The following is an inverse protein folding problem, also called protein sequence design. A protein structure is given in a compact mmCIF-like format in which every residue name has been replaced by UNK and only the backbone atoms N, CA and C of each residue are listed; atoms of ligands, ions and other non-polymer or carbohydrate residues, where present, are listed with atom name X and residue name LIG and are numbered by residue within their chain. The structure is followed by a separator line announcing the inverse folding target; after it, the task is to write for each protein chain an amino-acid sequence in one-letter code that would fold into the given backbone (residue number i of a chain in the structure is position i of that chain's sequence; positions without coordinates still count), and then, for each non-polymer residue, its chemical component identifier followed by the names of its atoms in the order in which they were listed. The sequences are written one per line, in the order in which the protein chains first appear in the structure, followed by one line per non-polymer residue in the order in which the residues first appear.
data_IF_801607252884
#
_entry.id   IF_801607252884
#
_cell.length_a   1.000
_cell.length_b   1.000
_cell.length_c   1.000
_cell.angle_alpha   90.00
_cell.angle_beta   90.00
_cell.angle_gamma   90.00
#
_symmetry.space_group_name_H-M   'P 1'
#
loop_
_entity.id
_entity.type
_entity.pdbx_description
1 polymer ?
#
# COMPACT_ATOMS: atom_id res chain seq x y z
N UNK A 1 33.41 -1.77 -30.18
CA UNK A 1 33.01 -1.29 -29.09
C UNK A 1 31.58 -0.81 -29.52
N UNK A 2 30.89 -2.07 -28.14
CA UNK A 2 29.34 -1.70 -28.59
C UNK A 2 29.49 -0.44 -27.32
N UNK A 3 28.26 0.12 -27.76
CA UNK A 3 27.74 1.64 -27.16
C UNK A 3 27.36 0.89 -25.92
N UNK A 4 27.20 1.32 -24.66
CA UNK A 4 26.31 1.02 -23.79
C UNK A 4 25.23 1.44 -23.96
N UNK A 5 24.48 0.60 -24.44
CA UNK A 5 22.97 0.93 -24.72
C UNK A 5 22.25 0.88 -23.40
N UNK A 6 21.59 2.11 -22.48
CA UNK A 6 21.05 2.19 -21.63
C UNK A 6 20.12 1.11 -21.36
N UNK A 7 20.22 0.38 -20.21
CA UNK A 7 19.02 -0.64 -20.08
C UNK A 7 17.58 -0.20 -19.79
N UNK A 8 16.89 -0.81 -21.01
CA UNK A 8 15.62 -0.28 -20.35
C UNK A 8 15.16 -0.63 -19.26
N UNK A 9 15.21 -1.77 -18.36
CA UNK A 9 15.05 -2.08 -17.36
C UNK A 9 14.85 -1.21 -16.43
N UNK A 10 15.95 -0.44 -16.38
CA UNK A 10 15.99 0.77 -15.33
C UNK A 10 14.79 2.16 -15.87
N UNK A 11 14.50 2.10 -17.45
CA UNK A 11 13.31 3.02 -17.48
C UNK A 11 12.12 2.42 -16.82
N UNK A 12 11.68 1.09 -17.13
CA UNK A 12 10.74 0.69 -16.48
C UNK A 12 10.75 0.54 -14.82
N UNK A 13 11.92 0.25 -14.35
CA UNK A 13 11.98 0.93 -12.37
C UNK A 13 11.85 2.06 -12.35
N UNK A 14 11.99 3.17 -13.28
CA UNK A 14 11.19 4.50 -12.72
C UNK A 14 10.22 4.95 -13.56
N UNK A 15 9.57 4.53 -14.33
CA UNK A 15 8.17 4.22 -14.61
C UNK A 15 7.51 3.83 -13.85
N UNK A 16 7.72 2.68 -13.17
CA UNK A 16 6.72 1.86 -12.03
C UNK A 16 6.90 2.61 -10.68
N UNK A 17 8.48 3.54 -10.32
CA UNK A 17 8.60 4.71 -9.39
C UNK A 17 7.00 5.68 -9.41
N UNK A 18 7.32 6.20 -10.75
CA UNK A 18 6.67 7.26 -10.48
C UNK A 18 4.89 7.22 -10.72
N UNK A 19 4.59 6.49 -11.00
CA UNK A 19 3.19 5.62 -11.18
C UNK A 19 2.64 4.92 -9.36
N UNK A 20 3.54 4.56 -8.95
CA UNK A 20 3.60 4.16 -7.56
C UNK A 20 3.53 5.41 -6.72
N UNK A 21 4.29 6.28 -6.91
CA UNK A 21 4.50 7.66 -6.02
C UNK A 21 2.83 8.40 -6.83
N UNK A 22 2.52 8.38 -7.83
CA UNK A 22 1.05 9.29 -8.19
C UNK A 22 -0.17 7.98 -7.74
N UNK A 23 -0.10 7.07 -7.68
CA UNK A 23 -1.16 6.41 -6.69
C UNK A 23 -1.37 6.74 -5.51
N UNK A 24 -0.16 6.20 -4.75
CA UNK A 24 -0.46 5.76 -3.06
C UNK A 24 -0.23 7.37 -3.08
N UNK A 25 0.57 8.43 -3.11
CA UNK A 25 0.28 9.91 -2.85
C UNK A 25 -1.15 10.44 -3.37
N UNK A 26 -1.99 10.37 -4.36
CA UNK A 26 -3.28 10.51 -4.14
C UNK A 26 -3.99 10.03 -2.96
N UNK A 27 -3.88 8.55 -3.40
CA UNK A 27 -5.26 7.87 -2.34
C UNK A 27 -4.62 8.11 -0.82
N UNK A 28 -3.39 8.21 -0.37
CA UNK A 28 -3.17 8.33 1.10
C UNK A 28 -3.12 9.82 1.72
N UNK A 29 -3.21 11.22 0.56
CA UNK A 29 -3.79 12.50 0.59
C UNK A 29 -5.43 12.17 1.28
N UNK A 30 -5.91 11.23 1.23
CA UNK A 30 -7.55 11.41 2.20
C UNK A 30 -7.26 11.99 3.54
N UNK A 31 -6.53 12.10 4.19
CA UNK A 31 -6.77 12.61 5.64
C UNK A 31 -6.40 14.05 5.36
N UNK A 32 -6.18 14.44 4.32
CA UNK A 32 -5.71 15.31 4.01
C UNK A 32 -6.96 16.97 3.72
N UNK A 33 -7.89 15.39 3.40
CA UNK A 33 -9.70 16.58 2.77
C UNK A 33 -10.33 16.25 4.44
N UNK A 34 -10.03 15.01 4.57
CA UNK A 34 -11.46 14.72 5.87
C UNK A 34 -12.15 15.75 6.65
N UNK A 35 -11.23 16.39 7.30
CA UNK A 35 -11.78 17.51 7.99
C UNK A 35 -13.04 18.22 7.43
N UNK A 36 -12.62 18.89 6.28
CA UNK A 36 -13.23 19.55 5.09
C UNK A 36 -14.34 18.58 4.95
N UNK A 37 -14.88 17.49 4.29
CA UNK A 37 -15.40 16.76 4.14
C UNK A 37 -16.52 16.55 5.02
N UNK A 38 -16.30 16.81 6.21
CA UNK A 38 -16.89 16.14 7.40
C UNK A 38 -17.98 17.59 7.63
N UNK A 39 -17.08 18.92 7.80
CA UNK A 39 -17.65 19.92 7.40
C UNK A 39 -19.02 20.24 6.16
N UNK A 40 -18.57 19.88 4.79
CA UNK A 40 -19.25 19.72 3.82
C UNK A 40 -20.41 19.10 3.68
N UNK A 41 -20.17 18.50 4.14
CA UNK A 41 -21.25 16.86 3.74
C UNK A 41 -21.93 16.89 5.20
N UNK A 42 -21.61 17.49 6.53
CA UNK A 42 -22.73 17.37 7.68
C UNK A 42 -22.38 15.82 8.30
N UNK A 43 -21.07 15.12 8.08
CA UNK A 43 -21.18 13.72 7.86
C UNK A 43 -20.13 13.48 9.52
N UNK A 44 -20.21 12.42 9.86
CA UNK A 44 -19.30 12.22 10.99
C UNK A 44 -17.82 11.35 10.63
N UNK A 45 -17.25 10.76 11.57
CA UNK A 45 -15.98 10.54 10.98
C UNK A 45 -16.20 8.98 10.14
N UNK A 46 -16.82 8.66 10.83
CA UNK A 46 -16.83 7.10 10.13
C UNK A 46 -17.70 6.36 9.10
N UNK A 47 -18.41 7.70 8.87
CA UNK A 47 -18.86 7.93 7.22
C UNK A 47 -17.71 8.72 6.05
N UNK A 48 -17.10 9.67 6.58
CA UNK A 48 -16.19 10.22 5.60
C UNK A 48 -15.20 8.94 5.41
N UNK A 49 -14.58 8.22 6.60
CA UNK A 49 -13.48 7.05 6.20
C UNK A 49 -14.07 5.80 5.77
N UNK A 50 -15.33 5.90 5.64
CA UNK A 50 -15.73 4.68 4.44
C UNK A 50 -15.51 5.02 3.27
N UNK A 51 -15.23 6.27 2.69
CA UNK A 51 -14.68 6.33 1.57
C UNK A 51 -13.69 5.84 1.16
N UNK A 52 -12.52 6.12 2.21
CA UNK A 52 -11.43 5.65 2.23
C UNK A 52 -11.20 3.97 2.26
N UNK A 53 -11.95 3.14 3.56
CA UNK A 53 -11.98 1.76 3.77
C UNK A 53 -12.84 1.26 2.14
N UNK A 54 -13.29 1.80 1.11
CA UNK A 54 -13.91 1.31 -0.06
C UNK A 54 -13.19 1.09 -0.99
N UNK A 55 -12.49 2.22 -1.06
CA UNK A 55 -11.37 2.47 -2.14
C UNK A 55 -10.14 1.55 -1.61
N UNK A 56 -9.88 1.36 -0.53
CA UNK A 56 -8.60 0.18 -0.48
C UNK A 56 -9.06 -1.02 -0.47
N UNK A 57 -10.40 -1.66 0.25
CA UNK A 57 -10.84 -2.81 -0.50
C UNK A 57 -10.94 -3.26 -1.55
N UNK A 58 -11.18 -2.34 -2.49
CA UNK A 58 -11.39 -2.39 -4.02
C UNK A 58 -10.00 -2.41 -4.94
N UNK A 59 -9.19 -1.77 -4.30
CA UNK A 59 -8.14 -2.11 -4.98
C UNK A 59 -7.26 -2.74 -4.82
N UNK A 60 -7.58 -3.50 -3.50
CA UNK A 60 -7.10 -5.12 -3.53
C UNK A 60 -7.59 -6.01 -4.09
N UNK A 61 -9.24 -5.70 -4.43
CA UNK A 61 -9.47 -6.83 -4.95
C UNK A 61 -9.74 -6.81 -6.62
N UNK A 62 -9.71 -6.00 -6.87
CA UNK A 62 -9.26 -5.24 -8.55
C UNK A 62 -7.79 -5.60 -8.66
N UNK A 63 -6.53 -5.81 -7.93
CA UNK A 63 -5.40 -5.75 -7.98
C UNK A 63 -5.28 -7.24 -8.32
N UNK A 64 -5.96 -7.98 -7.61
CA UNK A 64 -5.94 -9.36 -8.15
C UNK A 64 -6.31 -9.96 -9.13
N UNK A 65 -7.31 -9.08 -9.77
CA UNK A 65 -7.62 -9.37 -11.68
C UNK A 65 -7.08 -9.15 -12.07
N UNK A 66 -6.74 -7.27 -12.08
CA UNK A 66 -5.61 -6.45 -13.07
C UNK A 66 -4.48 -7.69 -13.33
N UNK A 67 -4.00 -7.87 -12.29
CA UNK A 67 -3.01 -8.78 -12.40
C UNK A 67 -2.83 -9.43 -13.55
N UNK A 68 -4.04 -10.40 -13.33
CA UNK A 68 -4.49 -11.83 -14.73
C UNK A 68 -4.24 -11.06 -15.92
N UNK A 69 -5.02 -10.02 -15.80
CA UNK A 69 -5.69 -9.52 -17.25
C UNK A 69 -4.27 -8.81 -17.68
N UNK A 70 -3.44 -8.19 -16.65
CA UNK A 70 -1.93 -7.53 -17.77
C UNK A 70 -1.36 -8.45 -18.26
N UNK A 71 -1.25 -9.84 -17.60
CA UNK A 71 -0.37 -11.41 -17.55
C UNK A 71 -0.95 -11.88 -19.43
N UNK A 72 -2.18 -11.12 -19.48
CA UNK A 72 -2.93 -11.59 -21.04
C UNK A 72 -2.96 -10.85 -22.07
N UNK A 73 -2.71 -9.21 -21.90
CA UNK A 73 -2.74 -8.32 -22.74
C UNK A 73 -1.50 -7.29 -22.47
N UNK A 74 -1.36 -6.32 -22.38
CA UNK A 74 0.00 -5.31 -21.63
C UNK A 74 -0.86 -4.59 -20.56
N UNK A 75 0.94 -4.44 -20.12
CA UNK A 75 0.89 -3.98 -18.58
C UNK A 75 0.44 -2.57 -18.91
N UNK A 76 0.93 -1.56 -19.89
CA UNK A 76 0.42 -0.36 -20.50
C UNK A 76 -1.16 -0.03 -20.50
N UNK A 77 -1.78 -0.72 -21.38
CA UNK A 77 -3.24 -0.14 -21.09
C UNK A 77 -3.53 -0.92 -20.02
N UNK A 78 -3.32 -1.82 -19.11
CA UNK A 78 -4.20 -1.62 -17.58
C UNK A 78 -4.19 -0.90 -17.16
N UNK A 79 -2.71 -0.29 -16.37
CA UNK A 79 -2.10 0.70 -15.80
C UNK A 79 -2.57 2.03 -16.74
N UNK A 80 -2.65 2.27 -17.59
CA UNK A 80 -2.95 3.28 -18.38
C UNK A 80 -4.44 3.51 -18.00
N UNK A 81 -5.46 2.50 -18.37
CA UNK A 81 -6.92 2.69 -17.80
C UNK A 81 -7.06 3.14 -16.09
N UNK A 82 -6.31 2.66 -15.55
CA UNK A 82 -6.06 2.28 -14.09
C UNK A 82 -5.81 3.87 -13.86
N UNK A 83 -4.91 4.66 -14.61
CA UNK A 83 -4.65 5.61 -13.86
C UNK A 83 -5.91 7.28 -14.52
N UNK A 84 -6.30 6.92 -15.76
CA UNK A 84 -7.96 7.19 -16.31
C UNK A 84 -8.59 7.10 -15.57
N UNK A 85 -9.35 5.83 -14.95
CA UNK A 85 -10.04 5.84 -13.56
C UNK A 85 -9.94 6.62 -12.48
N UNK A 86 -8.32 6.82 -11.81
CA UNK A 86 -7.87 7.51 -10.78
C UNK A 86 -8.54 8.34 -11.00
N UNK A 87 -7.86 9.48 -12.24
CA UNK A 87 -7.96 10.79 -12.56
C UNK A 87 -9.51 11.14 -12.50
N UNK A 88 -10.09 10.32 -13.38
CA UNK A 88 -11.94 10.29 -13.48
C UNK A 88 -12.52 10.76 -12.04
N UNK A 89 -11.91 9.70 -11.16
CA UNK A 89 -12.13 9.92 -9.95
C UNK A 89 -11.98 10.89 -8.80
N UNK A 90 -11.24 11.42 -9.07
CA UNK A 90 -10.52 12.50 -8.70
C UNK A 90 -11.47 13.88 -8.77
N UNK A 91 -11.63 13.88 -10.26
CA UNK A 91 -12.38 15.14 -10.71
C UNK A 91 -13.82 15.08 -10.40
N UNK A 92 -14.00 13.89 -10.51
CA UNK A 92 -15.72 13.87 -10.17
C UNK A 92 -16.08 13.97 -8.48
N UNK A 93 -14.82 13.59 -7.79
CA UNK A 93 -15.01 13.61 -6.24
C UNK A 93 -15.23 15.11 -6.15
N UNK A 94 -14.16 16.00 -6.67
CA UNK A 94 -14.17 17.16 -6.34
C UNK A 94 -15.24 17.90 -6.84
N UNK A 95 -16.31 17.20 -7.80
CA UNK A 95 -17.65 17.88 -7.89
C UNK A 95 -18.77 17.15 -7.19
N UNK A 96 -18.45 16.44 -6.08
CA UNK A 96 -19.53 15.34 -5.80
C UNK A 96 -20.40 16.89 -4.59
N UNK A 97 -21.54 16.58 -4.61
CA UNK A 97 -22.59 17.75 -4.09
C UNK A 97 -22.95 16.55 -2.61
N UNK A 98 -22.76 15.45 -2.76
CA UNK A 98 -23.47 14.64 -1.64
C UNK A 98 -22.04 13.58 -1.13
N UNK A 99 -22.48 12.78 -0.24
CA UNK A 99 -21.49 11.86 0.50
C UNK A 99 -21.32 10.57 -0.13
N UNK A 100 -22.62 9.80 -0.74
CA UNK A 100 -22.83 8.80 -1.85
C UNK A 100 -22.13 9.22 -2.88
N UNK A 101 -21.99 10.25 -3.86
CA UNK A 101 -21.53 11.00 -4.93
C UNK A 101 -19.87 10.84 -4.51
N UNK A 102 -19.35 11.07 -3.39
CA UNK A 102 -18.20 11.21 -2.69
C UNK A 102 -17.46 9.38 -2.59
N UNK A 103 -18.52 8.80 -2.48
CA UNK A 103 -18.41 7.22 -2.00
C UNK A 103 -18.11 6.67 -3.82
N UNK A 104 -18.87 6.71 -4.69
CA UNK A 104 -18.80 6.21 -6.08
C UNK A 104 -17.46 6.92 -6.72
N UNK A 105 -17.45 8.48 -6.28
CA UNK A 105 -16.13 8.87 -7.05
C UNK A 105 -15.02 8.49 -6.15
N UNK A 106 -14.71 8.34 -4.85
CA UNK A 106 -13.50 8.42 -4.76
C UNK A 106 -13.21 6.95 -3.94
N UNK A 107 -14.57 6.11 -3.50
CA UNK A 107 -14.33 4.94 -3.13
C UNK A 107 -14.35 3.73 -4.13
N UNK A 108 -15.24 3.75 -5.28
CA UNK A 108 -15.22 3.02 -6.14
C UNK A 108 -14.08 3.44 -7.27
N UNK A 109 -14.43 4.84 -8.18
CA UNK A 109 -13.57 5.14 -9.25
C UNK A 109 -11.84 4.76 -9.00
N UNK A 110 -11.44 5.50 -7.68
CA UNK A 110 -10.01 5.57 -7.40
C UNK A 110 -9.87 4.38 -6.80
N UNK A 111 -10.05 3.58 -6.60
CA UNK A 111 -10.26 1.87 -5.62
C UNK A 111 -9.92 1.13 -6.45
N UNK A 112 -10.63 1.15 -7.95
CA UNK A 112 -10.91 0.80 -9.24
C UNK A 112 -9.70 0.88 -10.17
N UNK A 113 -9.32 2.39 -10.10
CA UNK A 113 -7.95 2.59 -11.04
C UNK A 113 -6.56 3.00 -10.25
N UNK A 114 -6.68 2.41 -8.72
CA UNK A 114 -5.60 2.07 -7.81
C UNK A 114 -5.79 0.34 -8.08
N UNK A 115 -5.89 -0.17 -8.22
CA UNK A 115 -5.92 -2.07 -8.47
C UNK A 115 -5.85 -2.13 -9.26
N UNK A 116 -6.14 -1.37 -11.09
CA UNK A 116 -5.78 -1.69 -12.32
C UNK A 116 -4.11 -1.16 -12.30
N UNK A 117 -3.26 -0.14 -11.88
CA UNK A 117 -2.46 0.20 -12.09
C UNK A 117 -1.33 -0.24 -11.00
N UNK A 118 -1.59 -0.12 -10.24
CA UNK A 118 -0.67 -1.13 -8.71
C UNK A 118 0.04 -2.47 -8.98
N UNK A 119 -0.53 -3.23 -9.14
CA UNK A 119 -0.62 -5.38 -9.56
C UNK A 119 0.64 -5.07 -10.61
N UNK A 120 -0.37 -4.63 -11.45
CA UNK A 120 0.50 -4.76 -13.07
C UNK A 120 2.26 -4.13 -13.16
N UNK A 121 1.76 -2.92 -12.35
CA UNK A 121 3.70 -2.19 -12.42
C UNK A 121 4.30 -2.70 -11.66
N UNK A 122 4.14 -3.23 -10.30
CA UNK A 122 4.98 -3.86 -9.67
C UNK A 122 4.82 -5.04 -9.97
N UNK A 123 4.28 -6.07 -10.61
CA UNK A 123 4.65 -7.36 -11.72
C UNK A 123 5.90 -6.88 -13.06
N UNK A 124 5.79 -5.67 -13.57
CA UNK A 124 6.23 -5.85 -14.72
C UNK A 124 7.69 -5.32 -14.40
N UNK A 125 8.47 -4.77 -13.63
CA UNK A 125 10.00 -4.80 -13.28
C UNK A 125 10.26 -5.94 -12.74
N UNK A 126 9.92 -7.33 -12.50
CA UNK A 126 10.46 -8.49 -12.27
C UNK A 126 11.20 -9.42 -13.05
N UNK A 127 10.75 -9.25 -14.43
CA UNK A 127 11.15 -9.70 -15.56
C UNK A 127 12.44 -9.26 -15.89
N UNK A 128 12.62 -7.86 -15.91
CA UNK A 128 13.70 -7.09 -16.03
C UNK A 128 15.17 -6.80 -15.47
N UNK A 129 15.12 -8.68 -14.28
CA UNK A 129 16.00 -8.38 -13.48
C UNK A 129 16.12 -9.81 -12.90
N UNK A 130 16.96 -10.35 -12.41
CA UNK A 130 17.98 -11.40 -12.20
C UNK A 130 18.43 -11.09 -10.90
N UNK A 131 19.42 -10.29 -11.45
CA UNK A 131 20.70 -10.45 -9.95
C UNK A 131 20.30 -9.40 -9.66
N UNK A 132 19.66 -8.48 -9.80
CA UNK A 132 19.40 -6.93 -9.42
C UNK A 132 17.89 -6.81 -8.71
N UNK A 133 16.89 -8.18 -8.87
CA UNK A 133 15.87 -7.69 -8.80
C UNK A 133 14.94 -7.36 -7.45
N UNK A 134 15.80 -7.55 -6.29
CA UNK A 134 15.39 -7.03 -4.83
C UNK A 134 15.92 -5.42 -5.23
N UNK A 135 16.76 -5.01 -5.60
CA UNK A 135 17.36 -3.56 -6.04
C UNK A 135 16.33 -2.77 -6.41
N UNK A 136 15.79 -3.55 -8.20
CA UNK A 136 15.01 -2.63 -8.94
C UNK A 136 13.41 -2.89 -8.34
N UNK A 137 13.11 -3.91 -7.42
CA UNK A 137 11.78 -3.94 -7.12
C UNK A 137 11.39 -2.59 -5.57
N UNK A 138 12.81 -2.48 -5.12
CA UNK A 138 13.38 -1.75 -3.93
C UNK A 138 12.54 -0.11 -4.24
N UNK A 139 13.87 0.30 -5.47
CA UNK A 139 13.40 1.53 -5.93
C UNK A 139 12.06 1.29 -6.53
N UNK A 140 11.44 1.05 -7.68
CA UNK A 140 10.03 0.97 -7.73
C UNK A 140 9.15 1.38 -7.06
N UNK A 141 9.21 0.09 -5.66
CA UNK A 141 8.38 0.40 -4.47
C UNK A 141 8.63 1.50 -3.77
N UNK A 142 9.79 2.23 -3.64
CA UNK A 142 9.89 3.78 -2.96
C UNK A 142 8.64 4.32 -3.33
N UNK A 143 8.81 4.60 -4.74
CA UNK A 143 7.60 5.72 -5.10
C UNK A 143 6.35 5.16 -4.16
N UNK A 144 5.72 4.64 -3.59
CA UNK A 144 4.74 4.57 -2.64
C UNK A 144 5.06 5.76 -1.60
N UNK A 145 6.63 5.16 -0.45
CA UNK A 145 6.71 5.92 0.32
C UNK A 145 6.83 7.14 0.34
N UNK A 146 7.61 7.82 -1.17
CA UNK A 146 7.73 9.09 -1.72
C UNK A 146 6.59 10.09 -1.62
N UNK A 147 5.25 9.17 -2.24
CA UNK A 147 4.15 9.67 -2.85
C UNK A 147 3.43 9.47 -1.60
N UNK A 148 3.56 9.07 -0.16
CA UNK A 148 2.93 9.10 1.32
C UNK A 148 3.70 10.63 1.99
N UNK A 149 4.52 10.52 1.83
CA UNK A 149 6.10 11.58 2.06
C UNK A 149 5.02 12.90 1.45
N UNK A 150 5.68 13.34 0.14
CA UNK A 150 5.70 14.22 -0.46
C UNK A 150 3.65 14.96 -1.13
N UNK A 151 2.97 14.36 -1.39
CA UNK A 151 1.98 14.52 -2.13
C UNK A 151 0.74 14.90 -0.62
N UNK A 152 0.47 14.38 0.48
CA UNK A 152 -0.20 14.76 1.59
C UNK A 152 -0.14 16.09 2.20
N UNK A 153 1.52 16.35 2.23
CA UNK A 153 2.23 17.35 2.43
C UNK A 153 1.64 18.90 1.49
N UNK A 154 1.77 18.52 0.56
CA UNK A 154 1.66 19.36 -0.66
C UNK A 154 -0.35 19.24 -0.59
N UNK A 155 -1.38 18.41 -0.60
CA UNK A 155 -2.78 18.27 -0.61
C UNK A 155 -2.94 19.23 0.74
N UNK A 156 -2.36 19.30 1.68
CA UNK A 156 -3.03 20.33 2.93
C UNK A 156 -2.82 21.43 2.53
N UNK A 157 -1.45 22.10 1.96
CA UNK A 157 -1.09 23.59 1.26
C UNK A 157 -1.79 24.14 0.99
N UNK A 158 -2.22 22.97 -0.55
CA UNK A 158 -3.38 23.51 -1.25
C UNK A 158 -4.44 23.47 -1.02
N UNK A 159 -5.49 22.60 0.16
CA UNK A 159 -6.26 22.49 0.85
C UNK A 159 -7.03 23.99 1.68
N UNK A 160 -5.38 24.75 2.14
CA UNK A 160 -5.54 25.97 3.08
C UNK A 160 -5.70 26.87 1.91
N UNK A 161 -5.38 27.02 0.68
CA UNK A 161 -5.36 28.16 -0.10
C UNK A 161 -6.41 28.08 -1.28
N UNK A 162 -6.35 27.20 -1.76
CA UNK A 162 -7.47 26.26 -2.97
C UNK A 162 -8.70 25.92 -2.71
N UNK A 163 -8.92 25.30 -0.80
CA UNK A 163 -10.21 24.71 -1.01
C UNK A 163 -10.16 22.87 -1.56
N UNK A 164 -10.33 22.17 -0.61
CA UNK A 164 -10.44 20.73 -0.88
C UNK A 164 -11.41 20.15 -2.57
N UNK A 165 -11.86 21.01 -2.93
CA UNK A 165 -12.76 20.75 -4.00
C UNK A 165 -11.55 21.00 -5.44
N UNK A 166 -10.89 22.25 -5.32
CA UNK A 166 -9.56 22.52 -6.29
C UNK A 166 -8.65 21.92 -6.34
N UNK A 167 -8.23 21.84 -5.07
CA UNK A 167 -7.11 20.46 -4.69
C UNK A 167 -7.46 19.36 -5.14
N UNK A 168 -8.35 18.66 -5.30
CA UNK A 168 -8.84 17.29 -6.00
C UNK A 168 -8.19 17.32 -7.77
N UNK A 169 -9.24 18.45 -8.12
CA UNK A 169 -9.18 18.79 -9.61
C UNK A 169 -7.77 19.02 -10.33
N UNK A 170 -6.97 19.78 -9.58
CA UNK A 170 -5.65 19.88 -9.42
C UNK A 170 -4.66 18.49 -9.68
N UNK A 171 -4.75 17.89 -8.43
CA UNK A 171 -4.29 16.26 -8.15
C UNK A 171 -4.90 14.88 -9.36
N UNK A 172 -5.90 15.75 -10.27
CA UNK A 172 -6.91 14.66 -10.83
C UNK A 172 -6.12 14.94 -12.14
N UNK A 173 -5.49 16.69 -12.53
CA UNK A 173 -4.98 16.43 -13.75
C UNK A 173 -3.33 16.40 -13.53
N UNK A 174 -2.63 16.41 -12.32
CA UNK A 174 -1.58 15.60 -12.47
C UNK A 174 -1.29 14.56 -12.21
N UNK A 175 -2.54 13.27 -12.04
CA UNK A 175 -2.27 12.20 -11.97
C UNK A 175 -2.19 11.71 -13.58
N UNK A 176 -2.92 12.38 -14.21
CA UNK A 176 -3.44 12.13 -15.86
C UNK A 176 -2.34 12.10 -16.50
N UNK A 177 -1.61 13.59 -16.09
CA UNK A 177 -0.61 13.84 -17.00
C UNK A 177 1.01 12.99 -16.69
N UNK A 178 1.09 12.88 -15.33
CA UNK A 178 2.13 12.09 -14.74
C UNK A 178 2.02 10.55 -14.69
N UNK A 179 0.69 10.27 -14.68
CA UNK A 179 0.71 8.77 -14.68
C UNK A 179 0.63 8.23 -15.68
N UNK A 180 -0.21 8.82 -16.97
CA UNK A 180 0.04 8.58 -18.27
C UNK A 180 1.18 7.97 -19.26
N UNK A 181 2.10 9.32 -18.79
CA UNK A 181 3.32 9.54 -19.31
C UNK A 181 4.25 8.43 -18.76
N UNK A 182 4.13 8.32 -17.38
CA UNK A 182 4.80 7.02 -17.37
C UNK A 182 4.14 5.57 -17.29
N UNK A 183 2.90 5.67 -17.84
CA UNK A 183 2.60 4.33 -18.18
C UNK A 183 2.95 4.01 -19.80
N UNK A 184 3.14 4.92 -20.64
CA UNK A 184 3.75 4.81 -21.85
C UNK A 184 5.71 4.11 -22.08
N UNK A 185 6.28 4.55 -21.03
CA UNK A 185 7.29 3.80 -20.48
C UNK A 185 7.33 2.59 -19.89
N UNK A 186 6.75 2.30 -19.21
CA UNK A 186 6.06 0.47 -19.05
C UNK A 186 6.27 -0.41 -19.92
N UNK A 187 6.74 -1.74 -19.38
CA UNK A 187 7.10 -2.49 -20.57
C UNK A 187 7.02 -3.91 -19.99
N UNK A 188 6.58 -4.92 -20.48
CA UNK A 188 6.60 -6.07 -19.61
C UNK A 188 7.03 -7.35 -19.56
N UNK A 189 8.42 -7.05 -20.93
CA UNK A 189 9.84 -8.37 -20.74
C UNK A 189 10.60 -7.87 -21.56
N UNK A 190 12.08 -7.94 -21.09
CA UNK A 190 12.83 -7.45 -21.77
C UNK A 190 13.03 -8.02 -23.67
N UNK A 191 12.39 -9.56 -23.39
CA UNK A 191 12.50 -9.56 -24.69
C UNK A 191 11.78 -9.16 -25.62
N UNK A 192 11.02 -8.12 -25.32
CA UNK A 192 9.85 -7.13 -26.55
C UNK A 192 11.04 -6.43 -26.86
N UNK A 193 11.82 -5.96 -26.46
CA UNK A 193 13.06 -4.88 -26.85
C UNK A 193 14.00 -5.68 -27.17
N UNK A 194 14.17 -6.90 -27.37
CA UNK A 194 15.68 -7.85 -28.32
C UNK A 194 16.40 -7.78 -27.14
N UNK A 195 16.18 -7.89 -25.50
CA UNK A 195 17.49 -7.49 -24.76
C UNK A 195 17.01 -8.85 -23.55
N UNK A 196 18.55 -8.83 -22.75
CA UNK A 196 18.02 -10.05 -22.19
C UNK A 196 17.79 -9.58 -20.55
N UNK A 197 16.92 -10.36 -19.50
CA UNK A 197 17.54 -9.67 -18.42
C UNK A 197 19.00 -9.29 -17.55
N UNK A 198 18.87 -8.53 -17.19
CA UNK A 198 20.36 -7.97 -16.02
C UNK A 198 20.80 -7.35 -17.38
N UNK A 199 20.92 -7.19 -18.24
CA UNK A 199 21.59 -6.96 -20.08
C UNK A 199 22.26 -8.37 -20.30
N UNK A 200 22.16 -9.27 -19.47
CA UNK A 200 23.03 -10.52 -19.40
C UNK A 200 22.60 -11.59 -20.16
N UNK A 201 23.08 -11.88 -21.76
CA UNK A 201 22.90 -13.22 -22.40
C UNK A 201 23.32 -14.71 -22.14
N UNK A 202 24.03 -14.33 -21.20
CA UNK A 202 24.73 -15.96 -20.37
C UNK A 202 23.91 -16.09 -18.92
N UNK A 203 23.12 -14.93 -18.51
CA UNK A 203 22.56 -15.67 -17.68
C UNK A 203 21.28 -17.17 -17.41
N UNK A 204 20.63 -17.68 -16.50
CA UNK A 204 19.86 -18.70 -16.67
C UNK A 204 18.61 -18.25 -17.15
N UNK A 205 17.82 -18.99 -18.15
CA UNK A 205 17.06 -19.51 -18.57
C UNK A 205 15.72 -19.55 -17.57
N UNK A 206 15.09 -18.51 -17.37
CA UNK A 206 14.13 -19.19 -16.32
C UNK A 206 13.65 -20.55 -16.56
N UNK A 207 13.91 -21.30 -15.65
CA UNK A 207 12.89 -22.99 -15.70
C UNK A 207 11.41 -22.50 -15.24
N UNK A 208 10.66 -24.06 -16.09
CA UNK A 208 9.64 -24.16 -15.85
C UNK A 208 9.11 -23.90 -14.80
N UNK A 209 8.06 -22.67 -14.34
CA UNK A 209 7.56 -21.75 -13.34
C UNK A 209 7.08 -23.51 -11.87
N UNK A 210 7.87 -24.24 -11.15
CA UNK A 210 7.09 -25.26 -10.29
C UNK A 210 6.59 -24.89 -9.09
N UNK A 211 5.70 -25.91 -8.31
CA UNK A 211 5.12 -25.64 -7.65
C UNK A 211 3.94 -26.08 -7.66
N UNK A 212 2.98 -26.05 -6.04
CA UNK A 212 1.79 -26.67 -5.87
C UNK A 212 0.57 -26.04 -7.28
N UNK A 213 -0.73 -26.56 -7.35
CA UNK A 213 -2.07 -26.77 -7.84
C UNK A 213 -2.68 -25.07 -7.12
N UNK A 214 -3.33 -24.23 -7.50
CA UNK A 214 -3.98 -23.22 -7.25
C UNK A 214 -4.86 -23.86 -5.76
N UNK A 215 -5.98 -24.81 -6.20
CA UNK A 215 -7.08 -25.33 -5.38
C UNK A 215 -6.26 -26.28 -4.21
N UNK A 216 -5.02 -26.71 -4.27
CA UNK A 216 -4.22 -27.18 -3.50
C UNK A 216 -3.60 -26.47 -2.49
N UNK A 217 -3.20 -25.59 -3.28
CA UNK A 217 -2.69 -24.28 -2.19
C UNK A 217 -3.86 -23.98 -0.95
N UNK A 218 -4.71 -23.45 -1.70
CA UNK A 218 -5.64 -22.38 -0.97
C UNK A 218 -6.35 -23.71 -0.05
N UNK A 219 -6.58 -24.41 -0.11
CA UNK A 219 -7.17 -25.85 0.52
C UNK A 219 -5.98 -25.78 2.03
N UNK A 220 -4.84 -25.30 1.88
CA UNK A 220 -3.74 -25.47 2.50
C UNK A 220 -3.46 -25.38 4.08
N UNK A 221 -3.56 -25.65 5.21
CA UNK A 221 -3.71 -25.08 6.92
C UNK A 221 -2.81 -24.04 6.42
N UNK A 222 -1.39 -24.01 6.14
CA UNK A 222 -0.47 -22.75 5.62
C UNK A 222 -0.88 -21.82 5.11
N UNK A 223 -2.15 -21.63 4.08
CA UNK A 223 -2.31 -20.54 3.11
C UNK A 223 -3.88 -20.52 4.17
N UNK A 224 -4.04 -21.00 4.84
CA UNK A 224 -5.37 -20.64 6.04
C UNK A 224 -5.25 -19.42 7.10
N UNK A 225 -3.78 -20.23 7.38
CA UNK A 225 -3.12 -19.73 8.71
C UNK A 225 -2.76 -18.00 7.91
N UNK A 226 -1.93 -17.92 6.79
CA UNK A 226 -0.94 -16.81 6.16
C UNK A 226 -2.19 -16.09 6.08
N UNK A 227 -3.95 -16.40 5.51
CA UNK A 227 -4.81 -15.69 5.13
C UNK A 227 -4.91 -15.23 6.64
N UNK A 228 -5.45 -15.69 7.24
CA UNK A 228 -6.37 -14.67 8.81
C UNK A 228 -4.90 -13.71 9.58
N UNK A 229 -3.49 -14.55 9.51
CA UNK A 229 -2.49 -13.80 9.93
C UNK A 229 -2.86 -12.08 9.39
N UNK A 230 -3.06 -12.14 7.81
CA UNK A 230 -3.35 -10.91 7.11
C UNK A 230 -4.27 -10.28 7.63
N UNK A 231 -5.48 -10.74 7.50
CA UNK A 231 -7.01 -10.74 7.80
C UNK A 231 -6.77 -9.73 8.97
N UNK A 232 -6.44 -10.20 10.42
CA UNK A 232 -5.78 -9.51 11.09
C UNK A 232 -5.21 -8.68 11.58
N UNK A 233 -4.20 -8.19 11.06
CA UNK A 233 -3.60 -6.90 10.81
C UNK A 233 -4.49 -6.07 9.84
N UNK A 234 -4.86 -6.75 9.01
CA UNK A 234 -5.67 -5.79 8.16
C UNK A 234 -6.51 -4.96 8.91
N UNK A 235 -7.43 -5.78 9.87
CA UNK A 235 -8.42 -5.17 10.80
C UNK A 235 -7.76 -3.76 11.57
N UNK A 236 -6.64 -3.41 11.46
CA UNK A 236 -6.26 -2.05 11.82
C UNK A 236 -4.96 -1.40 11.45
N UNK A 237 -4.49 -1.89 10.14
CA UNK A 237 -3.01 -1.59 9.66
C UNK A 237 -3.25 -0.17 9.34
N UNK A 238 -4.75 0.03 8.47
CA UNK A 238 -5.37 1.25 7.67
C UNK A 238 -5.67 2.04 8.16
N UNK A 239 -6.35 2.48 9.23
CA UNK A 239 -6.32 3.06 10.63
C UNK A 239 -5.37 4.18 10.78
N UNK A 240 -4.18 4.05 10.55
CA UNK A 240 -3.31 5.29 10.91
C UNK A 240 -3.16 5.76 9.61
N UNK A 241 -3.10 5.46 8.38
CA UNK A 241 -3.20 6.40 7.30
C UNK A 241 -4.93 7.24 6.89
N UNK A 242 -5.44 7.10 8.06
CA UNK A 242 -7.23 8.11 8.11
C UNK A 242 -6.76 9.26 9.02
N UNK A 243 -6.83 8.04 10.18
CA UNK A 243 -6.64 8.77 11.71
C UNK A 243 -5.68 9.48 12.83
N UNK A 244 -4.32 8.74 12.09
CA UNK A 244 -3.14 10.06 12.88
C UNK A 244 -3.10 11.18 12.68
N UNK A 245 -3.40 11.35 11.41
CA UNK A 245 -3.20 13.33 11.07
C UNK A 245 -4.45 13.74 11.76
N UNK A 246 -5.55 13.17 11.76
CA UNK A 246 -6.69 13.83 12.25
C UNK A 246 -6.33 13.75 14.20
N UNK A 247 -6.16 12.82 14.60
CA UNK A 247 -5.95 12.48 15.87
C UNK A 247 -4.59 13.65 16.56
N UNK A 248 -3.26 13.73 15.58
CA UNK A 248 -2.80 14.88 16.14
C UNK A 248 -2.98 16.28 15.61
N UNK A 249 -4.30 16.54 14.97
CA UNK A 249 -4.89 17.62 14.90
C UNK A 249 -5.85 18.03 16.11
N UNK A 250 -6.88 16.99 16.38
CA UNK A 250 -7.49 17.35 17.70
C UNK A 250 -6.52 16.96 18.61
N UNK A 251 -5.64 17.13 19.09
CA UNK A 251 -4.63 17.34 20.31
C UNK A 251 -3.94 18.58 19.77
N UNK A 252 -3.90 19.57 19.32
CA UNK A 252 -3.46 20.75 19.13
C UNK A 252 -2.25 20.71 17.88
N UNK A 253 -1.80 19.53 17.29
CA UNK A 253 -0.82 19.89 16.30
C UNK A 253 -1.11 20.30 14.96
N UNK A 254 -0.54 21.11 14.43
CA UNK A 254 -0.51 21.98 12.92
C UNK A 254 -0.74 20.52 11.68
N UNK A 255 -2.46 20.83 10.68
CA UNK A 255 -2.26 19.72 9.94
C UNK A 255 -1.04 19.27 8.74
N UNK A 256 -0.36 20.06 8.49
CA UNK A 256 1.48 19.87 7.97
C UNK A 256 1.78 18.93 8.87
N UNK A 257 1.62 18.96 10.19
CA UNK A 257 2.61 18.20 11.50
C UNK A 257 1.99 16.89 11.02
N UNK A 258 0.56 16.56 10.85
CA UNK A 258 -0.23 15.65 10.61
C UNK A 258 0.06 14.68 9.41
N UNK A 259 0.26 15.66 8.40
CA UNK A 259 0.57 14.74 7.41
C UNK A 259 2.17 14.85 7.12
N UNK A 260 2.82 15.10 7.96
CA UNK A 260 4.45 15.04 8.18
C UNK A 260 4.27 13.70 8.84
N UNK A 261 3.50 12.84 9.80
CA UNK A 261 3.41 11.72 10.25
C UNK A 261 3.21 10.76 8.94
N UNK A 262 2.36 10.73 8.39
CA UNK A 262 2.14 9.90 7.26
C UNK A 262 3.15 9.80 6.64
N UNK A 263 3.92 10.94 6.44
CA UNK A 263 5.08 11.04 5.24
C UNK A 263 6.56 9.61 5.87
N UNK A 264 6.17 10.24 7.47
CA UNK A 264 7.56 9.42 8.44
C UNK A 264 6.85 7.76 8.11
N UNK A 265 5.59 7.08 8.36
CA UNK A 265 4.91 5.92 7.92
C UNK A 265 5.86 5.48 6.89
N UNK A 266 5.65 6.25 6.03
CA UNK A 266 6.02 6.16 4.17
C UNK A 266 7.98 5.71 4.28
N UNK A 267 8.01 6.49 5.12
CA UNK A 267 9.55 6.34 5.26
C UNK A 267 10.35 5.09 6.03
N UNK A 268 9.43 4.90 7.14
CA UNK A 268 9.40 3.29 7.87
C UNK A 268 9.04 2.83 7.29
N UNK A 269 8.18 2.60 6.29
CA UNK A 269 7.99 1.42 5.56
C UNK A 269 8.60 0.94 4.03
N UNK A 270 9.57 2.15 3.87
CA UNK A 270 10.46 1.85 2.77
C UNK A 270 12.19 1.62 3.59
N UNK A 271 12.55 2.18 4.73
CA UNK A 271 13.48 0.89 5.20
C UNK A 271 13.35 -0.36 5.67
N UNK A 272 11.71 -1.05 6.47
CA UNK A 272 10.86 -2.11 6.76
C UNK A 272 11.60 -2.84 5.17
N UNK A 273 11.00 -2.82 4.03
CA UNK A 273 10.96 -3.29 3.20
C UNK A 273 12.79 -3.63 2.83
N UNK A 274 13.35 -2.98 3.16
CA UNK A 274 14.94 -3.06 2.92
C UNK A 274 16.01 -3.93 4.06
N UNK A 275 15.75 -3.23 5.07
CA UNK A 275 16.40 -3.78 5.94
C UNK A 275 15.82 -4.68 6.98
N UNK A 276 14.87 -4.93 7.28
CA UNK A 276 13.74 -5.97 7.77
C UNK A 276 13.68 -7.15 6.99
N UNK A 277 13.42 -6.79 5.53
CA UNK A 277 13.65 -8.19 4.26
C UNK A 277 15.04 -8.92 4.24
N UNK A 278 16.07 -8.14 4.17
CA UNK A 278 17.69 -8.46 4.33
C UNK A 278 17.88 -9.07 5.71
N UNK A 279 16.94 -8.59 6.64
CA UNK A 279 17.45 -9.31 8.65
C UNK A 279 16.86 -10.68 8.04
N UNK A 280 15.68 -10.78 7.46
CA UNK A 280 14.87 -12.27 7.26
C UNK A 280 15.85 -13.44 6.72
N UNK A 281 16.91 -13.24 5.75
CA UNK A 281 17.81 -14.25 5.53
C UNK A 281 18.63 -14.99 6.61
N UNK A 282 18.79 -13.88 7.59
CA UNK A 282 19.65 -14.21 8.63
C UNK A 282 18.91 -14.79 9.95
N UNK A 283 17.85 -14.41 10.14
CA UNK A 283 16.87 -15.15 11.38
C UNK A 283 15.76 -15.60 10.82
N UNK A 284 15.46 -16.25 9.58
CA UNK A 284 14.79 -16.69 9.27
C UNK A 284 13.14 -16.32 8.66
N UNK A 285 13.00 -16.35 7.50
CA UNK A 285 11.78 -15.74 7.18
C UNK A 285 10.49 -15.90 8.09
N UNK A 286 10.01 -16.93 8.33
CA UNK A 286 8.72 -17.17 9.11
C UNK A 286 8.80 -16.36 10.29
N UNK A 287 9.97 -16.50 11.68
CA UNK A 287 9.72 -15.85 12.35
C UNK A 287 10.48 -13.95 12.49
N UNK A 288 11.07 -14.06 11.37
CA UNK A 288 11.09 -12.33 10.79
C UNK A 288 9.57 -11.53 10.91
N UNK A 289 8.57 -12.52 9.99
CA UNK A 289 7.36 -12.05 9.45
C UNK A 289 6.51 -11.69 10.72
N UNK A 290 6.40 -12.96 11.42
CA UNK A 290 6.12 -12.40 12.58
C UNK A 290 6.09 -11.47 14.03
N UNK A 291 7.65 -11.43 13.57
CA UNK A 291 7.98 -10.09 14.39
C UNK A 291 7.73 -8.57 13.52
N UNK A 292 7.24 -9.00 12.40
CA UNK A 292 6.55 -7.75 12.32
C UNK A 292 4.97 -6.81 12.77
N UNK A 293 4.67 -8.15 13.12
CA UNK A 293 3.16 -8.28 13.77
C UNK A 293 3.78 -7.04 15.11
N UNK A 294 4.55 -8.07 15.98
CA UNK A 294 4.46 -7.35 17.67
C UNK A 294 5.56 -6.40 17.03
N UNK A 295 6.33 -6.28 16.05
CA UNK A 295 6.82 -4.12 15.94
C UNK A 295 5.20 -3.37 15.86
N UNK A 296 4.68 -3.77 14.79
CA UNK A 296 3.13 -3.15 14.76
C UNK A 296 2.19 -2.95 16.12
N UNK A 297 2.44 -4.53 16.58
CA UNK A 297 1.57 -4.56 17.85
C UNK A 297 2.71 -2.95 19.19
N UNK A 298 3.49 -3.60 19.25
CA UNK A 298 3.84 -2.44 19.99
C UNK A 298 4.21 -0.93 19.44
N UNK A 299 3.95 -0.62 18.29
CA UNK A 299 3.88 0.40 17.80
C UNK A 299 2.72 1.38 18.34
N UNK A 300 1.44 0.35 18.26
CA UNK A 300 -0.20 0.66 18.97
C UNK A 300 0.09 0.85 20.28
N UNK A 301 1.09 0.42 20.73
CA UNK A 301 0.95 0.32 22.59
C UNK A 301 1.42 1.31 22.18
N UNK A 302 2.66 1.55 22.16
CA UNK A 302 3.31 2.98 22.56
C UNK A 302 2.42 4.17 21.69
N UNK A 303 1.55 4.64 20.66
CA UNK A 303 0.46 5.37 20.88
C UNK A 303 -0.39 5.48 21.94
N UNK A 304 -0.73 4.25 22.34
CA UNK A 304 -1.94 4.33 23.02
C UNK A 304 -1.40 4.86 24.99
N UNK A 305 0.27 4.88 24.81
CA UNK A 305 0.59 4.88 26.29
C UNK A 305 1.03 6.67 25.53
N UNK A 306 0.84 7.44 24.69
CA UNK A 306 1.49 8.42 24.03
C UNK A 306 -0.42 9.17 24.80
N UNK A 307 -0.87 8.35 24.85
CA UNK A 307 -2.54 9.19 24.88
C UNK A 307 -2.10 9.83 26.57
N UNK A 308 -1.96 9.41 27.28
CA UNK A 308 -1.41 9.67 28.64
C UNK A 308 -0.46 10.88 28.57
N UNK A 309 -0.23 11.57 27.36
CA UNK A 309 0.95 12.40 27.80
C UNK A 309 0.67 13.59 27.10
N UNK A 310 1.26 14.71 27.25
CA UNK A 310 0.95 16.09 26.54
C UNK A 310 1.52 16.09 25.40
N UNK A 311 0.15 16.65 24.07
CA UNK A 311 0.55 16.14 22.91
C UNK A 311 2.23 16.11 22.79
N UNK A 312 2.62 15.53 21.66
CA UNK A 312 4.34 15.51 21.39
C UNK A 312 4.15 15.46 19.66
N UNK A 313 4.38 15.84 18.71
CA UNK A 313 4.49 15.51 17.40
C UNK A 313 5.92 14.43 17.45
N UNK A 314 6.90 14.22 18.35
CA UNK A 314 7.80 13.66 18.36
C UNK A 314 7.55 11.44 19.20
N UNK A 315 6.70 12.39 19.92
CA UNK A 315 5.77 10.30 20.74
C UNK A 315 4.81 9.86 19.06
N UNK A 316 3.85 10.61 18.59
CA UNK A 316 3.27 10.34 17.62
C UNK A 316 4.31 9.51 16.37
N UNK A 317 5.60 10.84 15.88
CA UNK A 317 6.27 10.35 14.84
C UNK A 317 7.58 8.86 15.22
N UNK A 318 7.32 8.80 16.46
CA UNK A 318 7.97 7.43 17.57
C UNK A 318 6.94 6.22 16.86
N UNK A 319 5.77 6.67 17.22
CA UNK A 319 4.32 5.29 16.36
C UNK A 319 4.95 5.56 14.87
N UNK A 320 4.61 6.22 14.19
CA UNK A 320 4.79 6.69 12.81
C UNK A 320 5.95 5.39 12.14
N UNK A 321 7.20 5.88 12.91
CA UNK A 321 8.18 5.28 12.11
C UNK A 321 8.07 3.71 12.74
N UNK A 322 8.01 3.18 13.37
CA UNK A 322 7.56 2.06 14.11
C UNK A 322 6.63 1.08 13.27
N UNK A 323 5.73 1.93 12.89
CA UNK A 323 4.73 1.03 12.62
C UNK A 323 5.28 1.42 10.83
N UNK A 324 5.58 1.96 10.38
CA UNK A 324 6.02 2.00 9.06
C UNK A 324 7.02 0.79 9.02
N UNK A 325 7.89 1.16 9.93
CA UNK A 325 9.01 -0.69 9.88
C UNK A 325 8.12 -1.75 9.55
N UNK A 326 7.73 -1.62 10.35
CA UNK A 326 6.53 -3.18 10.29
C UNK A 326 5.98 -3.48 9.49
N UNK A 327 5.19 -2.36 9.21
CA UNK A 327 4.28 -2.55 7.92
C UNK A 327 4.62 -2.60 6.79
N UNK A 328 6.43 -2.24 6.36
CA UNK A 328 6.91 -2.13 5.12
C UNK A 328 7.61 -3.57 5.39
N UNK A 329 8.69 -4.04 6.14
CA UNK A 329 8.81 -5.21 6.34
C UNK A 329 7.55 -6.61 6.45
N UNK A 330 6.22 -6.28 6.75
CA UNK A 330 5.54 -7.76 6.38
C UNK A 330 5.10 -7.57 5.07
N UNK A 331 4.97 -6.15 4.85
CA UNK A 331 4.67 -6.20 2.67
C UNK A 331 5.92 -6.51 2.11
N UNK A 332 6.96 -6.42 2.70
CA UNK A 332 8.33 -7.18 1.96
C UNK A 332 8.09 -8.40 2.20
N UNK A 333 8.28 -9.14 3.18
CA UNK A 333 8.25 -10.63 3.59
C UNK A 333 7.47 -11.37 2.71
N UNK A 334 6.05 -11.22 2.59
CA UNK A 334 5.02 -11.65 2.28
C UNK A 334 4.95 -12.62 1.10
N UNK A 335 5.67 -12.08 -0.44
CA UNK A 335 5.66 -12.44 -1.63
C UNK A 335 6.81 -13.35 -1.38
N UNK A 336 7.84 -13.45 -0.81
CA UNK A 336 8.94 -14.59 -0.41
C UNK A 336 8.44 -15.65 0.13
N UNK A 337 7.39 -15.67 0.78
CA UNK A 337 7.04 -16.64 1.91
C UNK A 337 6.52 -17.60 1.55
N UNK A 338 5.28 -16.80 0.39
CA UNK A 338 4.34 -17.62 -0.37
C UNK A 338 4.87 -18.39 -1.43
N UNK A 339 5.90 -17.60 -1.93
CA UNK A 339 6.89 -18.71 -2.60
C UNK A 339 7.59 -19.68 -2.41
N UNK A 340 8.43 -19.06 -0.75
CA UNK A 340 8.97 -20.72 -0.13
C UNK A 340 7.64 -21.59 -0.31
N UNK A 341 6.42 -21.42 0.36
CA UNK A 341 5.64 -22.59 0.65
C UNK A 341 4.84 -22.91 -0.08
N UNK A 342 4.60 -22.25 -1.25
CA UNK A 342 3.63 -22.96 -2.43
C UNK A 342 4.52 -22.87 -4.23
N UNK A 343 5.71 -22.55 -3.94
CA UNK A 343 6.45 -22.22 -5.31
C UNK A 343 6.31 -21.38 -6.15
N UNK A 344 6.34 -21.19 -7.28
CA UNK A 344 6.23 -19.79 -8.37
C UNK A 344 5.13 -20.27 -9.41
N UNK A 345 4.25 -21.08 -9.17
CA UNK A 345 3.18 -21.33 -10.77
C UNK A 345 2.25 -20.66 -10.57
N UNK A 346 2.05 -20.15 -9.33
CA UNK A 346 0.39 -19.43 -9.17
C UNK A 346 0.96 -18.44 -8.00
N UNK A 347 1.79 -17.73 -7.73
CA UNK A 347 2.90 -16.72 -7.26
C UNK A 347 1.31 -15.85 -7.36
N UNK A 348 1.58 -15.23 -8.18
CA UNK A 348 1.22 -13.89 -8.27
C UNK A 348 -0.96 -13.91 -7.76
N UNK A 349 -1.10 -15.07 -8.24
CA UNK A 349 -2.39 -15.31 -8.27
C UNK A 349 -3.13 -15.32 -6.44
N UNK A 350 -2.08 -16.35 -5.86
CA UNK A 350 -1.63 -17.02 -4.49
C UNK A 350 -1.48 -15.35 -3.63
N UNK A 351 -0.89 -13.95 -4.04
CA UNK A 351 -0.34 -13.36 -3.42
C UNK A 351 -1.50 -12.40 -3.55
N UNK A 352 -2.23 -12.08 -4.58
CA UNK A 352 -3.71 -11.50 -4.99
C UNK A 352 -4.63 -11.78 -4.06
N UNK A 353 -4.82 -13.22 -4.12
CA UNK A 353 -6.21 -14.10 -2.70
C UNK A 353 -5.79 -13.52 -1.30
N UNK A 354 -4.37 -13.57 -1.16
CA UNK A 354 -3.92 -13.30 0.49
C UNK A 354 -4.13 -11.79 0.68
N UNK A 355 -3.89 -10.52 -0.71
CA UNK A 355 -3.80 -9.47 -0.08
C UNK A 355 -5.80 -9.15 -0.09
N UNK A 356 -6.77 -9.99 -0.54
CA UNK A 356 -7.95 -9.87 0.06
C UNK A 356 -8.77 -10.03 0.97
N UNK A 357 -7.99 -10.58 2.29
CA UNK A 357 -7.64 -10.61 3.43
C UNK A 357 -7.32 -8.80 4.07
N UNK A 358 -5.92 -8.39 3.45
CA UNK A 358 -6.24 -7.40 4.01
C UNK A 358 -7.43 -5.99 3.43
N UNK A 359 -7.59 -6.63 2.37
CA UNK A 359 -8.71 -5.69 1.75
C UNK A 359 -9.95 -6.02 2.87
N UNK A 360 -10.11 -6.97 2.91
CA UNK A 360 -11.80 -6.98 3.86
C UNK A 360 -11.21 -6.20 5.50
N UNK A 361 -10.09 -6.41 6.07
CA UNK A 361 -9.85 -6.00 7.32
C UNK A 361 -9.80 -4.64 6.92
N UNK A 362 -9.25 -3.67 5.80
CA UNK A 362 -9.30 -2.17 5.85
C UNK A 362 -10.90 -1.99 5.77
N UNK A 363 -11.68 -2.68 5.36
CA UNK A 363 -13.19 -2.22 4.91
C UNK A 363 -13.84 -2.04 6.29
N UNK A 364 -13.43 -2.57 7.23
CA UNK A 364 -13.84 -1.97 8.86
C UNK A 364 -12.73 -0.97 9.72
N UNK A 365 -11.04 -1.74 9.17
CA UNK A 365 -10.74 -0.88 10.19
C UNK A 365 -10.57 0.94 10.62
N UNK A 366 -10.57 1.59 9.37
CA UNK A 366 -10.92 2.85 9.86
C UNK A 366 -12.31 3.36 10.12
N UNK A 367 -13.40 2.73 9.42
CA UNK A 367 -14.80 2.95 9.83
C UNK A 367 -15.29 2.65 11.21
N UNK A 368 -14.78 1.74 11.83
CA UNK A 368 -15.03 1.19 13.10
C UNK A 368 -14.05 2.23 13.87
N UNK A 369 -12.77 2.87 13.50
CA UNK A 369 -12.04 3.55 14.56
C UNK A 369 -12.94 4.79 14.28
N UNK A 370 -13.53 5.70 13.44
CA UNK A 370 -13.91 6.92 12.76
C UNK A 370 -15.55 6.73 13.90
N UNK A 371 -16.55 5.73 14.00
CA UNK A 371 -17.15 4.78 14.53
C UNK A 371 -17.39 5.18 16.36
N UNK A 372 -16.35 4.31 16.84
CA UNK A 372 -15.91 4.38 17.99
C UNK A 372 -15.04 6.03 18.40
N UNK A 373 -14.81 6.93 17.66
CA UNK A 373 -14.42 8.27 17.98
C UNK A 373 -15.54 8.93 17.96
N UNK A 374 -16.66 8.86 16.82
CA UNK A 374 -18.05 9.47 16.90
C UNK A 374 -18.78 9.41 18.10
N UNK A 375 -18.37 8.36 18.93
CA UNK A 375 -19.46 8.34 20.20
C UNK A 375 -18.87 8.45 21.74
N UNK A 376 -17.34 8.16 21.64
CA UNK A 376 -16.49 8.44 23.09
C UNK A 376 -15.63 9.45 22.56
N UNK A 377 -15.41 10.13 21.65
CA UNK A 377 -14.60 10.86 21.29
C UNK A 377 -13.22 10.39 21.86
N UNK A 378 -13.10 9.78 21.43
CA UNK A 378 -11.47 8.73 22.13
C UNK A 378 -10.81 7.58 20.96
N UNK A 379 -9.86 7.78 20.84
CA UNK A 379 -9.10 6.57 19.83
C UNK A 379 -8.59 5.63 20.69
N UNK A 380 -8.78 5.41 22.07
CA UNK A 380 -8.22 4.66 23.09
C UNK A 380 -8.13 3.33 22.55
N UNK A 381 -9.77 3.02 22.50
CA UNK A 381 -10.45 1.39 22.06
C UNK A 381 -9.98 0.91 20.54
N UNK A 382 -9.79 1.58 19.90
CA UNK A 382 -9.58 1.41 18.49
C UNK A 382 -7.62 1.28 18.34
N UNK A 383 -6.90 2.02 19.24
CA UNK A 383 -5.71 1.92 19.16
C UNK A 383 -5.71 0.34 20.52
N UNK A 384 -6.26 -0.05 21.41
CA UNK A 384 -6.01 -0.83 22.17
C UNK A 384 -6.15 -2.09 21.28
N UNK A 385 -7.31 -1.91 20.89
CA UNK A 385 -7.45 -3.33 19.47
C UNK A 385 -6.35 -3.15 18.66
N UNK A 386 -5.88 -2.65 18.46
CA UNK A 386 -4.23 -2.61 17.56
C UNK A 386 -2.71 -3.62 17.74
N UNK A 387 -3.15 -3.39 19.29
CA UNK A 387 -2.41 -4.03 20.15
C UNK A 387 -2.99 -5.54 20.14
N UNK A 388 -4.18 -5.88 20.40
CA UNK A 388 -4.06 -7.02 20.57
C UNK A 388 -4.29 -8.08 19.37
N UNK A 389 -4.89 -7.21 18.70
CA UNK A 389 -4.96 -7.90 17.19
C UNK A 389 -3.68 -8.22 16.26
N UNK A 390 -2.40 -7.40 16.49
CA UNK A 390 -1.27 -7.43 16.14
C UNK A 390 -0.44 -8.69 16.94
N UNK A 391 -0.91 -9.01 17.95
CA UNK A 391 -0.52 -9.73 18.48
C UNK A 391 -0.58 -11.02 18.59
N UNK A 392 -2.30 -11.34 18.16
CA UNK A 392 -2.58 -12.24 17.65
C UNK A 392 -2.36 -12.90 16.43
N UNK A 393 -2.15 -12.23 15.13
CA UNK A 393 -1.56 -12.07 13.83
C UNK A 393 0.05 -12.20 14.30
N UNK A 394 0.43 -11.62 14.82
CA UNK A 394 2.21 -12.54 15.08
C UNK A 394 1.72 -14.04 15.97
N UNK A 395 1.33 -13.93 16.83
CA UNK A 395 0.99 -15.46 17.27
C UNK A 395 0.79 -17.04 16.23
N UNK A 396 -0.41 -15.93 15.33
CA UNK A 396 -1.01 -17.14 13.96
C UNK A 396 0.71 -17.47 13.10
N UNK A 397 0.55 -16.57 12.65
CA UNK A 397 2.46 -16.22 11.54
C UNK A 397 3.28 -17.09 12.66
N UNK A 398 3.63 -17.26 13.64
CA UNK A 398 4.83 -18.03 14.38
C UNK A 398 4.07 -19.45 14.26
N UNK A 399 3.00 -20.02 14.29
CA UNK A 399 2.48 -20.97 13.74
C UNK A 399 2.38 -21.83 12.13
N UNK A 400 2.87 -20.48 11.19
CA UNK A 400 3.43 -21.29 10.00
C UNK A 400 4.57 -22.06 10.35
N UNK A 401 4.32 -23.49 9.10
CA UNK A 401 5.44 -24.04 9.32
C UNK A 401 7.29 -23.23 8.67
N UNK A 402 8.28 -23.82 9.21
CA UNK A 402 9.25 -23.18 8.84
C UNK A 402 9.39 -23.59 7.70
N UNK A 403 9.81 -22.29 6.46
CA UNK A 403 9.58 -22.44 5.66
C UNK A 403 11.29 -22.88 5.04
N UNK A 404 11.86 -24.21 4.23
CA UNK A 404 13.12 -24.54 4.32
C UNK A 404 13.40 -24.00 3.12
N UNK A 405 14.67 -23.46 4.03
CA UNK A 405 15.58 -22.11 3.59
C UNK A 405 16.19 -22.81 1.99
#
# INVERSE_FOLDING_TARGET
MTQARWFYGWVVVWAAHVLLFTIFGAIYSFSSFSGALQIEFAANRADVSFAFALAVFLYFLIGAVAGVVADRTHVRWVAGFGILCLAVGLFLASRAASLLQFYLAFGLAIGFGVGCAYVPTIAAVQPWFVRRRALAAGIASSGIGLGTLVVPLLAVRMVEVLGWRATLHWMALAALLIGLAATVLLEKSPQRKGVFPDNDASGPAAGPATGMGWGEAVRSRTFGLFFLAILLTGLVQFMPFVHLARHAQDRGLSAASGALLLGIIGIGSFAGRFVLTGLADRFGRRDSFAAMFVLMGAAFAWWLASLALPASFAALAGFALMFGLGYGGFVGLAPPLVMGYFGARNLSGLIGFLYIAAGIGTLIAPTFAGWVYDRSASYALPIASGVLVNAAAAWIAWKLPKAAG
#
